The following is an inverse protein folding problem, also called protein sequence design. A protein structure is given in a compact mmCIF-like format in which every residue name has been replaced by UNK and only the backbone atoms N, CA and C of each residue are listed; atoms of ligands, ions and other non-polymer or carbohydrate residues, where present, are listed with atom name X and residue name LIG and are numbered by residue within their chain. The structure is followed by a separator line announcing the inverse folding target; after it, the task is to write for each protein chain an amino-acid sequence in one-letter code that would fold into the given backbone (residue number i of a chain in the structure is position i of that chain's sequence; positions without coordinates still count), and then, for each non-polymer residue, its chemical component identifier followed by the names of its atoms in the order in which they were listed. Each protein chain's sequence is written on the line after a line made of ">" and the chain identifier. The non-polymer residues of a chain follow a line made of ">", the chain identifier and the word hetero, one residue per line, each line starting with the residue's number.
data_IF_705457387125
#
_entry.id   IF_705457387125
#
_cell.length_a   1.000
_cell.length_b   1.000
_cell.length_c   1.000
_cell.angle_alpha   90.00
_cell.angle_beta   90.00
_cell.angle_gamma   90.00
#
_symmetry.space_group_name_H-M   'P 1'
#
loop_
_entity.id
_entity.type
_entity.pdbx_description
1 polymer ?
#
# COMPACT_ATOMS: atom_id res chain seq x y z
N UNK A 1 -66.91 21.75 -30.83
CA UNK A 1 -66.15 20.87 -31.38
C UNK A 1 -65.39 21.86 -30.66
N UNK A 2 -64.37 20.65 -29.54
CA UNK A 2 -62.94 20.59 -28.44
C UNK A 2 -62.03 20.34 -29.61
N UNK A 3 -61.32 20.93 -29.39
CA UNK A 3 -59.98 20.98 -29.87
C UNK A 3 -58.77 20.21 -28.72
N UNK A 4 -58.69 18.53 -28.94
CA UNK A 4 -57.74 18.11 -27.39
C UNK A 4 -56.55 18.47 -28.21
N UNK A 5 -55.73 19.28 -27.62
CA UNK A 5 -54.16 19.21 -28.04
C UNK A 5 -53.22 18.15 -26.65
N UNK A 6 -53.01 17.47 -27.68
CA UNK A 6 -51.64 16.74 -27.05
C UNK A 6 -50.44 17.43 -27.25
N UNK A 7 -49.98 16.94 -25.80
CA UNK A 7 -48.68 17.52 -25.40
C UNK A 7 -47.78 16.57 -25.85
N UNK A 8 -46.63 17.08 -26.58
CA UNK A 8 -45.38 16.26 -26.72
C UNK A 8 -44.74 15.52 -25.08
N UNK A 9 -44.52 14.09 -24.84
CA UNK A 9 -43.65 13.57 -23.51
C UNK A 9 -42.51 13.67 -24.17
N UNK A 10 -41.99 14.78 -23.31
CA UNK A 10 -40.40 14.82 -23.92
C UNK A 10 -39.99 13.97 -22.56
N UNK A 11 -39.19 12.81 -23.69
CA UNK A 11 -38.31 12.28 -22.97
C UNK A 11 -37.14 12.46 -22.64
N UNK A 12 -36.54 12.46 -21.76
CA UNK A 12 -35.55 12.60 -21.07
C UNK A 12 -34.23 12.05 -21.28
N UNK A 13 -33.14 11.70 -21.71
CA UNK A 13 -32.40 10.87 -21.65
C UNK A 13 -31.15 10.43 -20.03
N UNK A 14 -31.72 9.04 -19.83
CA UNK A 14 -31.02 8.57 -18.59
C UNK A 14 -29.93 8.78 -18.58
N UNK A 15 -29.08 9.75 -18.51
CA UNK A 15 -27.34 9.35 -18.91
C UNK A 15 -26.95 8.02 -17.54
N UNK A 16 -27.02 7.16 -17.97
CA UNK A 16 -26.18 6.24 -17.50
C UNK A 16 -24.75 6.53 -16.72
N UNK A 17 -24.35 6.74 -15.89
CA UNK A 17 -23.34 7.36 -14.92
C UNK A 17 -22.38 5.74 -14.87
N UNK A 18 -21.44 5.17 -16.04
CA UNK A 18 -20.98 4.03 -15.76
C UNK A 18 -19.82 4.57 -14.90
N UNK A 19 -20.16 4.17 -13.09
CA UNK A 19 -18.73 4.42 -12.28
C UNK A 19 -17.63 3.29 -12.70
N UNK A 20 -17.01 3.48 -13.26
CA UNK A 20 -15.60 2.98 -13.23
C UNK A 20 -15.16 2.20 -11.74
N UNK A 21 -15.08 0.99 -11.73
CA UNK A 21 -14.38 0.33 -10.22
C UNK A 21 -12.73 0.44 -10.57
N UNK A 22 -12.61 1.57 -10.83
CA UNK A 22 -11.05 2.02 -10.96
C UNK A 22 -10.59 2.22 -9.81
N UNK A 23 -11.27 2.66 -8.93
CA UNK A 23 -10.36 3.75 -7.85
C UNK A 23 -9.89 2.89 -6.33
N UNK A 24 -9.67 1.97 -6.32
CA UNK A 24 -9.17 1.26 -4.82
C UNK A 24 -7.69 0.38 -5.55
N UNK A 25 -7.12 0.23 -6.23
CA UNK A 25 -5.49 -0.10 -6.81
C UNK A 25 -4.66 1.39 -6.86
N UNK A 26 -4.87 2.39 -6.21
CA UNK A 26 -4.45 3.48 -6.15
C UNK A 26 -3.73 3.85 -4.66
N UNK A 27 -4.38 3.22 -4.01
CA UNK A 27 -3.66 3.12 -2.45
C UNK A 27 -2.73 1.76 -2.11
N UNK A 28 -1.95 0.89 -3.04
CA UNK A 28 -0.99 0.06 -2.85
C UNK A 28 0.66 1.18 -3.05
N UNK A 29 1.19 0.74 -2.96
CA UNK A 29 2.59 1.51 -2.53
C UNK A 29 3.30 1.25 -4.30
N UNK A 30 3.77 1.72 -4.83
CA UNK A 30 4.77 1.95 -6.31
C UNK A 30 5.93 0.53 -5.81
N UNK A 31 6.16 -0.36 -6.75
CA UNK A 31 7.27 -1.07 -6.65
C UNK A 31 6.95 -2.59 -6.94
N UNK A 32 8.28 -3.48 -7.30
CA UNK A 32 8.42 -4.51 -7.62
C UNK A 32 7.25 -5.77 -6.93
N UNK A 33 6.42 -6.16 -7.97
CA UNK A 33 5.75 -7.13 -7.59
C UNK A 33 3.93 -6.48 -7.12
N UNK A 34 3.84 -5.51 -7.28
CA UNK A 34 2.56 -4.49 -7.34
C UNK A 34 1.58 -5.45 -8.86
N UNK A 35 2.02 -5.01 -9.77
CA UNK A 35 1.24 -5.61 -10.71
C UNK A 35 1.24 -6.97 -10.99
N UNK A 36 1.84 -7.87 -10.60
CA UNK A 36 2.22 -9.08 -10.29
C UNK A 36 0.51 -9.60 -9.01
N UNK A 37 1.32 -8.64 -7.94
CA UNK A 37 -0.32 -8.50 -6.85
C UNK A 37 -1.74 -8.49 -7.48
N UNK A 38 -1.56 -7.12 -7.76
CA UNK A 38 -3.07 -6.72 -8.58
C UNK A 38 -3.57 -7.91 -9.71
N UNK A 39 -2.64 -8.09 -10.23
CA UNK A 39 -2.98 -9.36 -11.47
C UNK A 39 -3.68 -10.54 -11.11
N UNK A 40 -3.18 -11.08 -10.30
CA UNK A 40 -3.35 -12.66 -9.58
C UNK A 40 -4.80 -12.14 -8.34
N UNK A 41 -4.06 -11.47 -7.60
CA UNK A 41 -5.27 -11.40 -6.50
C UNK A 41 -6.44 -10.73 -6.59
N UNK A 42 -6.57 -9.72 -7.49
CA UNK A 42 -7.63 -8.51 -7.64
C UNK A 42 -8.36 -9.37 -8.96
N UNK A 43 -8.04 -10.61 -9.27
CA UNK A 43 -8.71 -11.34 -10.40
C UNK A 43 -10.40 -12.15 -9.55
N UNK A 44 -10.50 -12.05 -8.05
CA UNK A 44 -11.75 -12.66 -7.41
C UNK A 44 -11.84 -11.23 -6.41
N UNK A 45 -11.25 -10.47 -5.85
CA UNK A 45 -11.50 -9.42 -5.03
C UNK A 45 -10.96 -8.17 -4.86
N UNK A 46 -11.07 -6.88 -4.66
CA UNK A 46 -10.11 -6.04 -3.87
C UNK A 46 -8.87 -6.17 -3.83
N UNK A 47 -7.91 -6.08 -4.50
CA UNK A 47 -6.29 -6.22 -4.11
C UNK A 47 -6.24 -5.32 -2.88
N UNK A 48 -6.97 -4.20 -2.90
CA UNK A 48 -6.53 -3.03 -1.88
C UNK A 48 -6.60 -3.43 -0.17
N UNK A 49 -7.46 -4.45 -0.39
CA UNK A 49 -8.21 -4.68 1.58
C UNK A 49 -6.86 -5.33 2.35
N UNK A 50 -5.58 -5.39 1.73
CA UNK A 50 -4.36 -4.98 2.10
C UNK A 50 -3.81 -4.20 2.56
N UNK A 51 -4.49 -3.50 2.48
CA UNK A 51 -3.65 -1.90 2.89
C UNK A 51 -3.48 -0.98 4.52
N UNK A 52 -4.50 -1.90 4.90
CA UNK A 52 -4.70 -1.77 6.61
C UNK A 52 -3.43 -3.19 7.37
N UNK A 53 -3.37 -3.85 6.66
CA UNK A 53 -2.78 -5.11 7.34
C UNK A 53 -1.24 -4.91 7.22
N UNK A 54 -0.49 -5.27 8.58
CA UNK A 54 0.86 -5.18 8.72
C UNK A 54 1.65 -6.47 9.53
N UNK A 55 1.63 -7.33 8.46
CA UNK A 55 2.00 -9.22 8.94
C UNK A 55 3.22 -9.04 8.26
N UNK A 56 4.06 -10.48 9.43
CA UNK A 56 5.38 -10.47 8.91
C UNK A 56 5.41 -11.09 7.56
N UNK A 57 6.59 -11.58 7.18
CA UNK A 57 6.60 -12.20 5.93
C UNK A 57 6.16 -13.86 5.93
N UNK A 58 6.20 -14.18 7.38
CA UNK A 58 5.72 -15.80 7.25
C UNK A 58 4.15 -15.78 7.20
N UNK A 59 3.86 -14.38 7.79
CA UNK A 59 2.16 -14.47 7.96
C UNK A 59 1.73 -14.41 6.21
N UNK A 60 2.40 -13.73 5.75
CA UNK A 60 2.34 -13.33 4.41
C UNK A 60 1.97 -14.46 3.03
N UNK A 61 3.18 -15.61 3.68
CA UNK A 61 3.21 -16.61 3.18
C UNK A 61 1.70 -17.50 3.60
N UNK A 62 1.43 -17.85 4.78
CA UNK A 62 0.36 -18.90 4.90
C UNK A 62 -0.46 -17.76 4.16
N UNK A 63 -1.25 -16.85 4.28
CA UNK A 63 -2.02 -16.02 3.57
C UNK A 63 -2.49 -16.16 1.45
N UNK A 64 -0.77 -16.22 1.10
CA UNK A 64 -0.69 -16.14 -0.18
C UNK A 64 -0.67 -17.87 -0.69
N UNK A 65 -0.50 -18.54 0.45
CA UNK A 65 -0.73 -19.96 0.41
C UNK A 65 -2.77 -20.76 0.31
N UNK A 66 -3.30 -20.19 1.56
CA UNK A 66 -4.48 -19.90 1.57
C UNK A 66 -5.52 -19.43 0.31
N UNK A 67 -4.40 -18.19 -0.51
CA UNK A 67 -5.40 -17.85 -1.79
C UNK A 67 -5.18 -18.57 -2.67
N UNK A 68 -3.80 -18.94 -3.11
CA UNK A 68 -3.26 -20.60 -3.87
C UNK A 68 -4.44 -21.70 -3.42
N UNK A 69 -4.72 -22.04 -2.38
CA UNK A 69 -5.85 -23.13 -2.21
C UNK A 69 -7.15 -23.05 -2.74
N UNK A 70 -7.78 -21.96 -2.20
CA UNK A 70 -8.53 -21.19 -2.68
C UNK A 70 -9.38 -21.09 -4.30
N UNK A 71 -7.79 -20.92 -5.22
CA UNK A 71 -7.85 -21.05 -6.73
C UNK A 71 -7.17 -19.75 -7.38
N UNK A 72 -6.61 -19.32 -6.69
CA UNK A 72 -5.90 -18.16 -6.79
C UNK A 72 -5.09 -18.61 -8.09
N UNK A 73 -4.40 -18.19 -9.40
CA UNK A 73 -3.44 -19.14 -10.21
C UNK A 73 -2.53 -18.00 -10.79
N UNK A 74 -1.35 -18.82 -10.95
CA UNK A 74 -0.02 -18.12 -10.93
C UNK A 74 1.13 -19.17 -10.72
N UNK A 75 2.02 -18.41 -11.17
CA UNK A 75 3.80 -19.54 -11.22
C UNK A 75 3.47 -19.20 -9.78
N UNK A 76 4.80 -20.18 -9.12
CA UNK A 76 5.37 -20.33 -8.28
C UNK A 76 6.62 -18.88 -7.54
N UNK A 77 7.12 -18.42 -8.99
CA UNK A 77 7.76 -17.24 -9.00
C UNK A 77 6.81 -16.09 -8.90
N UNK A 78 5.61 -16.12 -9.18
CA UNK A 78 4.66 -14.99 -9.16
C UNK A 78 4.31 -15.15 -7.49
N UNK A 79 4.12 -16.05 -6.87
CA UNK A 79 3.44 -16.14 -5.83
C UNK A 79 4.89 -16.26 -4.38
N UNK A 80 6.21 -16.11 -4.90
CA UNK A 80 6.92 -15.37 -4.20
C UNK A 80 7.12 -13.89 -4.34
N UNK A 81 6.99 -13.75 -5.50
CA UNK A 81 7.17 -12.30 -5.78
C UNK A 81 6.07 -11.24 -5.04
N UNK A 82 4.73 -11.85 -4.88
CA UNK A 82 3.46 -11.77 -4.49
C UNK A 82 3.90 -11.12 -2.74
N UNK A 83 4.70 -12.05 -2.36
CA UNK A 83 4.97 -12.84 -0.92
C UNK A 83 5.82 -11.16 -0.81
N UNK A 84 7.10 -11.27 -1.17
CA UNK A 84 8.06 -10.43 -1.16
C UNK A 84 7.70 -8.58 -0.98
N UNK A 85 7.10 -8.53 -2.14
CA UNK A 85 5.99 -7.28 -2.41
C UNK A 85 5.19 -6.83 -1.08
N UNK A 86 4.47 -7.71 -0.46
CA UNK A 86 3.65 -7.80 1.00
C UNK A 86 4.29 -7.41 1.76
N UNK A 87 5.57 -8.44 1.85
CA UNK A 87 6.09 -8.51 3.16
C UNK A 87 6.95 -7.04 3.11
N UNK A 88 7.30 -6.38 2.30
CA UNK A 88 7.98 -5.12 1.96
C UNK A 88 7.32 -4.15 2.28
N UNK A 89 6.15 -4.10 1.58
CA UNK A 89 5.33 -2.91 1.78
C UNK A 89 3.68 -2.96 2.95
N UNK A 90 3.71 -3.82 3.35
CA UNK A 90 3.10 -3.83 4.27
C UNK A 90 2.95 -4.98 5.30
N UNK A 91 4.59 -4.90 5.52
CA UNK A 91 5.10 -5.64 6.75
C UNK A 91 4.64 -4.84 7.78
N UNK A 92 5.17 -5.62 9.23
CA UNK A 92 5.53 -4.97 10.51
C UNK A 92 5.55 -3.40 10.82
N UNK A 93 4.61 -2.17 11.36
CA UNK A 93 4.72 -1.34 11.55
C UNK A 93 5.88 -0.88 12.39
N UNK A 94 6.31 -0.03 11.55
CA UNK A 94 7.96 0.50 12.42
C UNK A 94 7.79 1.89 13.52
N UNK A 95 8.24 1.69 14.40
CA UNK A 95 8.41 3.01 15.31
C UNK A 95 9.10 3.36 15.56
N UNK A 96 9.42 4.66 14.64
CA UNK A 96 10.71 5.47 14.04
C UNK A 96 11.38 6.00 15.68
N UNK A 97 10.81 6.74 16.29
CA UNK A 97 10.89 6.56 17.72
C UNK A 97 11.77 6.02 18.90
N UNK A 98 11.58 4.74 18.38
CA UNK A 98 11.43 3.46 19.27
C UNK A 98 12.65 2.67 18.71
N UNK A 99 12.14 2.27 17.18
CA UNK A 99 13.32 1.52 16.18
C UNK A 99 14.74 1.34 16.89
N UNK A 100 15.54 -0.06 16.86
CA UNK A 100 16.90 0.25 16.87
C UNK A 100 17.42 1.02 15.21
N UNK A 101 18.86 1.54 15.32
CA UNK A 101 19.17 1.28 13.86
C UNK A 101 19.46 -0.07 12.98
N UNK A 102 19.64 -1.41 13.35
CA UNK A 102 19.56 -2.65 12.60
C UNK A 102 18.12 -2.51 12.86
N UNK A 103 16.95 -2.21 13.13
CA UNK A 103 15.69 -2.24 12.92
C UNK A 103 15.41 -1.74 11.44
N UNK A 104 15.66 -0.40 11.73
CA UNK A 104 15.29 0.63 10.54
C UNK A 104 16.33 0.65 9.13
N UNK A 105 17.01 -0.34 9.55
CA UNK A 105 18.08 -0.87 8.07
C UNK A 105 17.15 -2.13 7.46
N UNK A 106 17.09 -3.15 8.74
CA UNK A 106 16.32 -4.20 8.19
C UNK A 106 15.07 -4.30 7.73
N UNK A 107 14.02 -3.64 8.17
CA UNK A 107 12.69 -3.18 7.83
C UNK A 107 12.37 -2.60 7.11
N UNK A 108 12.87 -1.38 6.47
CA UNK A 108 12.95 -0.13 5.71
C UNK A 108 13.46 -0.24 4.52
N UNK A 109 14.84 -1.19 4.82
CA UNK A 109 15.32 -0.87 3.75
C UNK A 109 16.45 -0.29 3.45
N UNK A 110 16.56 0.49 4.67
CA UNK A 110 17.80 1.13 4.71
C UNK A 110 19.37 1.18 4.60
N UNK A 111 20.67 2.12 4.13
CA UNK A 111 21.83 1.71 4.96
C UNK A 111 21.89 1.91 5.90
N UNK A 112 23.21 1.35 6.87
CA UNK A 112 23.45 1.28 8.05
C UNK A 112 23.65 3.13 8.17
N UNK A 113 24.03 3.81 7.36
CA UNK A 113 24.53 4.90 7.43
C UNK A 113 23.06 5.67 7.56
N UNK A 114 21.84 5.62 6.82
CA UNK A 114 20.49 6.31 6.99
C UNK A 114 20.00 6.45 8.14
N UNK A 115 19.90 4.68 8.92
CA UNK A 115 19.44 4.01 9.93
C UNK A 115 20.02 4.84 11.11
N UNK A 116 21.63 4.78 10.95
CA UNK A 116 22.52 5.83 12.10
C UNK A 116 21.96 7.29 11.90
N UNK A 117 21.84 7.82 11.13
CA UNK A 117 21.18 9.32 10.15
C UNK A 117 19.89 9.67 11.56
N UNK A 118 19.00 8.83 11.11
CA UNK A 118 17.84 8.74 11.71
C UNK A 118 17.27 8.74 13.61
N UNK A 119 18.51 7.66 14.01
CA UNK A 119 18.75 7.43 15.24
C UNK A 119 19.09 8.34 15.80
N UNK A 120 20.60 9.38 15.21
CA UNK A 120 20.83 10.15 15.83
C UNK A 120 20.01 11.98 15.70
N UNK A 121 19.46 12.03 14.52
CA UNK A 121 18.47 12.80 14.93
C UNK A 121 17.26 13.14 15.57
N UNK A 122 16.64 11.81 15.65
CA UNK A 122 15.73 12.33 16.83
C UNK A 122 16.77 12.27 18.20
N UNK A 123 17.60 11.97 18.21
CA UNK A 123 18.43 11.90 20.14
C UNK A 123 18.88 13.70 19.67
N UNK A 124 19.52 14.29 19.12
CA UNK A 124 19.71 15.86 19.37
C UNK A 124 18.65 16.69 18.55
N UNK A 125 17.55 16.61 18.63
CA UNK A 125 16.49 16.98 18.24
C UNK A 125 15.10 17.07 18.33
N UNK A 126 15.34 15.91 18.97
CA UNK A 126 13.51 15.15 19.94
C UNK A 126 13.22 14.02 19.06
N UNK A 127 12.08 13.65 19.51
CA UNK A 127 11.48 12.51 18.95
C UNK A 127 10.51 13.08 17.81
N UNK A 128 10.74 12.23 16.28
CA UNK A 128 9.66 12.74 15.24
C UNK A 128 8.08 12.52 15.59
N UNK A 129 7.36 13.83 14.85
CA UNK A 129 6.01 13.87 15.53
C UNK A 129 5.14 12.67 13.72
N UNK A 130 5.86 13.41 12.92
CA UNK A 130 5.38 12.97 11.53
C UNK A 130 6.24 12.63 10.60
N UNK A 131 5.67 11.94 9.42
CA UNK A 131 6.82 11.61 8.11
C UNK A 131 7.31 12.76 7.40
N UNK A 132 6.78 14.13 8.16
CA UNK A 132 8.00 14.49 7.52
C UNK A 132 8.52 15.42 8.11
N UNK A 133 8.50 14.87 9.35
CA UNK A 133 10.04 15.40 10.01
C UNK A 133 11.41 14.54 9.88
N UNK A 134 10.75 12.98 9.36
CA UNK A 134 11.40 12.00 9.37
C UNK A 134 12.45 12.95 7.91
N UNK A 135 11.37 13.29 6.66
CA UNK A 135 11.89 13.77 5.83
C UNK A 135 13.35 14.88 6.02
N UNK A 136 13.04 15.30 6.83
CA UNK A 136 14.35 16.40 7.20
C UNK A 136 15.77 16.11 7.65
N UNK A 137 15.24 15.04 7.98
CA UNK A 137 16.88 14.15 8.46
C UNK A 137 17.77 14.04 7.35
N UNK A 138 19.00 14.70 7.63
CA UNK A 138 20.24 14.48 6.41
C UNK A 138 20.75 13.13 6.46
N UNK A 139 21.23 12.97 5.31
CA UNK A 139 21.76 11.72 4.80
C UNK A 139 20.41 10.66 4.37
N UNK A 140 19.42 11.13 4.63
CA UNK A 140 18.08 9.88 4.34
C UNK A 140 17.44 10.24 3.11
N UNK A 141 17.11 9.31 2.30
CA UNK A 141 16.46 9.57 1.02
C UNK A 141 15.05 9.14 1.05
N UNK A 142 14.32 9.99 1.59
CA UNK A 142 13.07 10.28 1.73
C UNK A 142 12.39 9.43 0.94
N UNK A 143 12.72 9.24 -0.97
CA UNK A 143 12.04 8.97 -1.56
C UNK A 143 11.61 7.39 -1.47
N UNK A 144 12.96 6.85 -1.04
CA UNK A 144 12.65 5.05 -0.14
C UNK A 144 11.75 5.02 0.63
N UNK A 145 11.55 6.13 1.53
CA UNK A 145 10.59 5.80 2.59
C UNK A 145 9.06 5.98 1.88
N UNK A 146 9.03 7.09 0.79
CA UNK A 146 7.85 7.43 0.52
C UNK A 146 6.41 6.62 0.52
N UNK A 147 7.34 4.85 -0.46
CA UNK A 147 6.46 3.84 -0.74
C UNK A 147 6.13 2.79 1.00
N UNK A 148 6.82 3.08 1.79
CA UNK A 148 7.20 2.64 3.27
C UNK A 148 5.96 3.20 4.30
N UNK A 149 5.76 4.56 3.86
CA UNK A 149 5.08 5.43 5.11
C UNK A 149 3.78 5.02 5.68
N UNK A 150 3.33 4.30 5.11
CA UNK A 150 1.50 3.78 5.81
C UNK A 150 2.24 2.68 7.11
N UNK A 151 3.51 2.21 7.15
CA UNK A 151 4.27 1.46 7.84
C UNK A 151 4.78 2.03 9.06
N UNK A 152 4.82 3.60 9.07
CA UNK A 152 5.92 4.06 10.02
C UNK A 152 5.20 4.72 11.18
N UNK A 153 5.14 4.69 12.27
CA UNK A 153 4.38 4.85 13.74
C UNK A 153 5.45 5.96 14.26
N UNK A 154 4.80 6.85 15.00
CA UNK A 154 5.51 8.10 15.74
C UNK A 154 5.05 8.56 17.42
N UNK A 155 4.54 7.63 17.90
CA UNK A 155 3.94 7.05 19.17
C UNK A 155 4.91 6.64 20.09
#
# INVERSE_FOLDING_TARGET
>A
MKIWQMRPLLAAPVLALAFSAAAQAQDLPDGKGKDTFVKVCGACHDAGVVVTMHNGKADWQTTVDDMKGRGADASDDDFKTIVDYLAKYQGPEVNVNKASADDLKTQLDLSAAEAAAIVKYRTDNGAFKSYADVQKVPGVDAKKLDPLKGRLTFN
#
